data_IF_491932472540
#
_entry.id   IF_491932472540
#
_cell.length_a   1.000
_cell.length_b   1.000
_cell.length_c   1.000
_cell.angle_alpha   90.00
_cell.angle_beta   90.00
_cell.angle_gamma   90.00
#
_symmetry.space_group_name_H-M   'P 1'
#
loop_
_entity.id
_entity.type
_entity.pdbx_description
1 polymer ?
#
# COMPACT_ATOMS: atom_id res chain seq x y z
N UNK A 1 -17.37 7.20 -13.91
CA UNK A 1 -16.95 6.39 -12.58
C UNK A 1 -16.12 5.58 -12.98
N UNK A 2 -15.00 6.01 -12.12
CA UNK A 2 -13.69 5.03 -11.85
C UNK A 2 -14.18 3.61 -11.53
N UNK A 3 -13.68 2.68 -12.31
CA UNK A 3 -14.03 1.38 -11.77
C UNK A 3 -13.02 1.13 -10.75
N UNK A 4 -13.17 1.40 -9.55
CA UNK A 4 -12.16 1.01 -8.86
C UNK A 4 -11.87 -0.21 -8.86
N UNK A 5 -10.98 -0.78 -8.97
CA UNK A 5 -10.05 -1.86 -9.85
C UNK A 5 -10.78 -3.18 -9.60
N UNK A 6 -11.44 -3.72 -10.34
CA UNK A 6 -12.19 -5.13 -10.03
C UNK A 6 -11.13 -6.17 -10.25
N UNK A 7 -9.83 -5.94 -10.15
CA UNK A 7 -8.75 -6.50 -9.98
C UNK A 7 -8.59 -7.31 -8.77
N UNK A 8 -7.98 -8.77 -8.68
CA UNK A 8 -8.20 -9.57 -7.43
C UNK A 8 -6.48 -9.32 -7.17
N UNK A 9 -6.43 -9.65 -5.74
CA UNK A 9 -5.71 -9.74 -4.83
C UNK A 9 -4.44 -10.83 -5.94
N UNK A 10 -4.73 -11.68 -6.44
CA UNK A 10 -3.93 -12.63 -7.25
C UNK A 10 -3.94 -12.23 -8.43
N UNK A 11 -4.53 -11.23 -9.03
CA UNK A 11 -4.11 -10.78 -10.02
C UNK A 11 -2.78 -9.53 -9.98
N UNK A 12 -2.86 -8.93 -9.11
CA UNK A 12 -2.02 -7.70 -8.52
C UNK A 12 0.02 -8.66 -8.39
N UNK A 13 -0.50 -10.42 -7.95
CA UNK A 13 0.69 -10.79 -7.82
C UNK A 13 1.61 -11.40 -8.44
N UNK A 14 0.24 -11.74 -9.88
CA UNK A 14 0.84 -12.73 -10.90
C UNK A 14 1.23 -11.84 -12.46
N UNK A 15 1.26 -10.32 -12.06
CA UNK A 15 1.57 -9.78 -13.71
C UNK A 15 2.72 -8.31 -13.02
N UNK A 16 3.58 -8.03 -13.56
CA UNK A 16 4.50 -6.77 -13.82
C UNK A 16 5.00 -6.43 -12.43
N UNK A 17 6.07 -5.14 -12.15
CA UNK A 17 6.69 -4.99 -11.04
C UNK A 17 6.21 -5.04 -9.73
N UNK A 18 4.96 -5.52 -9.61
CA UNK A 18 4.30 -6.36 -8.43
C UNK A 18 4.59 -7.46 -7.72
N UNK A 19 4.95 -8.20 -9.09
CA UNK A 19 4.95 -10.01 -8.99
C UNK A 19 6.40 -10.12 -8.15
N UNK A 20 7.11 -8.85 -7.31
CA UNK A 20 8.18 -9.25 -6.31
C UNK A 20 7.45 -8.78 -4.90
N UNK A 21 6.06 -8.22 -5.08
CA UNK A 21 5.93 -8.01 -3.57
C UNK A 21 5.54 -9.19 -3.02
N UNK A 22 5.99 -9.65 -2.14
CA UNK A 22 5.66 -10.76 -1.18
C UNK A 22 4.15 -10.58 -0.64
N UNK A 23 3.43 -12.03 -0.62
CA UNK A 23 1.99 -12.62 -0.60
C UNK A 23 1.73 -11.74 0.93
N UNK A 24 2.64 -11.46 1.98
CA UNK A 24 1.87 -10.91 3.33
C UNK A 24 1.49 -9.87 3.16
N UNK A 25 2.48 -8.77 2.20
CA UNK A 25 2.46 -7.33 2.08
C UNK A 25 0.80 -7.08 1.74
N UNK A 26 0.65 -7.83 0.18
CA UNK A 26 -0.35 -7.53 0.14
C UNK A 26 -1.46 -8.15 0.71
N UNK A 27 -1.60 -9.23 1.71
CA UNK A 27 -2.31 -9.34 2.19
C UNK A 27 -3.09 -8.95 3.40
N UNK A 28 -1.97 -8.10 4.27
CA UNK A 28 -1.87 -7.17 5.48
C UNK A 28 -2.83 -5.87 4.35
N UNK A 29 -2.55 -5.36 3.32
CA UNK A 29 -3.17 -4.11 2.82
C UNK A 29 -4.99 -4.78 2.52
N UNK A 30 -4.88 -5.75 2.18
CA UNK A 30 -6.53 -6.36 1.75
C UNK A 30 -6.88 -6.59 3.01
N UNK A 31 -6.57 -6.84 4.35
CA UNK A 31 -7.05 -6.87 5.72
C UNK A 31 -7.62 -5.13 5.73
N UNK A 32 -6.57 -4.67 5.73
CA UNK A 32 -6.75 -3.03 6.08
C UNK A 32 -8.13 -2.54 5.14
N UNK A 33 -8.37 -2.69 3.99
CA UNK A 33 -9.50 -2.47 3.26
C UNK A 33 -10.78 -2.91 3.53
N UNK A 34 -10.39 -4.03 4.41
CA UNK A 34 -11.95 -4.68 5.22
C UNK A 34 -12.24 -3.65 6.44
N UNK A 35 -11.05 -3.17 6.38
CA UNK A 35 -11.84 -2.73 8.38
C UNK A 35 -12.83 -1.49 7.99
N UNK A 36 -13.27 -1.41 9.19
CA UNK A 36 -14.19 -0.18 9.01
C UNK A 36 -13.52 1.21 8.95
N UNK A 37 -13.75 2.07 8.55
CA UNK A 37 -13.47 3.72 8.15
C UNK A 37 -12.63 4.58 8.82
N UNK A 38 -12.92 4.33 10.52
CA UNK A 38 -12.16 5.09 11.48
C UNK A 38 -10.80 4.73 11.55
N UNK A 39 -10.84 3.23 11.50
CA UNK A 39 -9.55 2.29 11.88
C UNK A 39 -8.71 2.19 10.54
N UNK A 40 -9.26 1.78 9.34
CA UNK A 40 -8.55 2.49 8.19
C UNK A 40 -8.20 3.42 8.15
N UNK A 41 -8.49 4.52 8.43
CA UNK A 41 -7.98 5.90 8.09
C UNK A 41 -6.64 6.15 9.13
N UNK A 42 -7.02 5.93 10.69
CA UNK A 42 -5.89 5.56 11.37
C UNK A 42 -4.78 4.91 10.67
N UNK A 43 -4.57 3.54 10.18
CA UNK A 43 -3.57 2.94 9.70
C UNK A 43 -2.72 3.50 8.09
N UNK A 44 -3.71 4.26 7.12
CA UNK A 44 -3.40 4.79 6.13
C UNK A 44 -2.43 5.67 6.55
N UNK A 45 -2.67 6.67 7.40
CA UNK A 45 -2.05 7.75 8.20
C UNK A 45 -0.83 7.76 8.68
N UNK A 46 -0.60 6.53 9.14
CA UNK A 46 0.61 5.74 9.91
C UNK A 46 1.76 5.63 8.49
N UNK A 47 0.52 4.78 7.99
CA UNK A 47 1.82 4.21 6.63
C UNK A 47 2.10 5.68 5.48
N UNK A 48 1.10 6.89 5.53
CA UNK A 48 2.24 7.41 4.50
C UNK A 48 2.70 8.82 5.21
N UNK A 49 2.66 8.82 6.89
CA UNK A 49 4.04 9.63 7.21
C UNK A 49 5.26 8.46 7.79
N UNK A 50 5.32 7.46 7.65
CA UNK A 50 6.37 6.85 7.38
C UNK A 50 7.00 6.61 5.83
N UNK A 51 6.17 6.66 5.14
CA UNK A 51 6.76 6.87 3.57
C UNK A 51 7.10 7.76 3.22
N UNK A 52 6.30 9.33 3.86
CA UNK A 52 6.96 10.78 3.70
C UNK A 52 8.12 10.60 4.49
N UNK A 53 8.56 9.80 5.71
CA UNK A 53 9.90 10.13 6.37
C UNK A 53 11.16 9.53 5.64
N UNK A 54 10.89 8.46 5.03
CA UNK A 54 11.58 8.02 4.07
C UNK A 54 11.90 8.70 3.19
N UNK A 55 10.80 9.04 1.98
CA UNK A 55 11.27 9.74 1.07
C UNK A 55 11.97 11.18 1.56
N UNK A 56 11.71 11.88 2.22
CA UNK A 56 12.43 13.07 2.96
C UNK A 56 13.77 12.92 3.50
N UNK A 57 14.33 11.57 3.96
CA UNK A 57 15.51 11.16 4.31
C UNK A 57 16.08 10.90 3.14
N UNK A 58 16.22 10.07 2.03
CA UNK A 58 16.52 9.61 1.13
C UNK A 58 16.60 11.36 0.14
N UNK A 59 15.88 12.38 0.23
CA UNK A 59 16.27 13.60 -0.23
C UNK A 59 17.42 14.55 0.29
N UNK A 60 17.35 14.34 1.79
CA UNK A 60 17.95 15.19 2.41
C UNK A 60 19.90 14.42 2.21
N UNK A 61 19.83 13.07 1.85
CA UNK A 61 21.14 12.25 1.27
C UNK A 61 21.68 12.52 0.36
N UNK A 62 20.99 13.50 -0.78
CA UNK A 62 21.22 13.71 -2.05
C UNK A 62 21.44 15.27 -2.51
N UNK A 63 21.46 15.73 -1.58
CA UNK A 63 21.27 17.14 -1.34
C UNK A 63 22.78 17.86 -0.56
#
# INVERSE_FOLDING_TARGET
MARAFGVTVDFLIGEGENASYDKETVDRINNIQKMDEGTKNVLFNVIDTYIQNFKTKQAFVKG
#
